data_IF_946178603900
#
_entry.id   IF_946178603900
#
_cell.length_a   1.000
_cell.length_b   1.000
_cell.length_c   1.000
_cell.angle_alpha   90.00
_cell.angle_beta   90.00
_cell.angle_gamma   90.00
#
_symmetry.space_group_name_H-M   'P 1'
#
loop_
_entity.id
_entity.type
_entity.pdbx_description
1 polymer ?
#
# COMPACT_ATOMS: atom_id res chain seq x y z
N UNK A 1 30.92 -34.39 23.10
CA UNK A 1 30.97 -33.00 22.97
C UNK A 1 29.82 -32.68 22.15
N UNK A 2 28.69 -31.60 23.01
CA UNK A 2 27.76 -31.09 22.33
C UNK A 2 28.04 -29.62 22.11
N UNK A 3 28.15 -28.93 21.24
CA UNK A 3 28.36 -27.48 20.96
C UNK A 3 27.44 -26.77 21.10
N UNK A 4 27.08 -25.70 21.96
CA UNK A 4 26.07 -24.94 22.30
C UNK A 4 26.40 -24.03 21.17
N UNK A 5 25.09 -22.93 20.31
CA UNK A 5 25.02 -22.22 19.68
C UNK A 5 25.11 -20.77 20.67
N UNK A 6 26.28 -20.72 19.73
CA UNK A 6 26.79 -19.05 20.21
C UNK A 6 25.53 -18.05 20.76
N UNK A 7 25.56 -17.31 21.27
CA UNK A 7 24.82 -16.10 21.49
C UNK A 7 24.63 -15.15 20.62
N UNK A 8 23.48 -14.95 20.01
CA UNK A 8 23.46 -13.70 18.80
C UNK A 8 24.19 -12.16 19.34
N UNK A 9 25.01 -11.66 18.66
CA UNK A 9 25.45 -10.78 19.13
C UNK A 9 24.41 -9.28 19.82
N UNK A 10 24.53 -8.18 20.45
CA UNK A 10 23.87 -7.37 20.79
C UNK A 10 22.94 -6.86 19.52
N UNK A 11 21.48 -7.40 19.95
CA UNK A 11 20.39 -6.69 19.07
C UNK A 11 20.81 -5.32 19.64
N UNK A 12 20.51 -4.46 18.71
CA UNK A 12 20.53 -2.94 18.96
C UNK A 12 18.79 -2.77 19.02
N UNK A 13 18.53 -2.62 20.22
CA UNK A 13 16.77 -2.45 20.24
C UNK A 13 17.16 -1.02 20.43
N UNK A 14 16.81 -0.59 19.51
CA UNK A 14 16.32 1.44 19.17
C UNK A 14 14.81 1.44 20.04
N UNK A 15 14.93 1.39 21.60
CA UNK A 15 14.32 1.71 22.17
C UNK A 15 14.11 2.99 22.33
N UNK A 16 13.32 4.09 21.87
CA UNK A 16 12.78 5.79 22.04
C UNK A 16 12.65 6.04 23.12
N UNK A 17 13.10 6.35 24.31
CA UNK A 17 13.04 6.60 25.45
C UNK A 17 12.18 7.64 26.06
N UNK A 18 11.75 8.41 24.55
CA UNK A 18 10.81 9.22 24.94
C UNK A 18 9.34 9.49 23.71
N UNK A 19 8.79 8.12 23.41
CA UNK A 19 8.29 7.90 22.55
C UNK A 19 7.08 6.66 22.76
N UNK A 20 5.75 6.90 22.72
CA UNK A 20 4.87 5.66 23.10
C UNK A 20 4.63 4.44 21.79
N UNK A 21 4.25 3.48 22.00
CA UNK A 21 3.82 2.84 20.81
C UNK A 21 2.18 3.24 19.99
N UNK A 22 2.28 2.26 19.17
CA UNK A 22 1.45 2.84 18.58
C UNK A 22 -0.02 2.59 19.70
N UNK A 23 -0.72 3.15 19.53
CA UNK A 23 -2.24 2.99 20.23
C UNK A 23 -3.48 2.43 19.42
N UNK A 24 -3.77 1.32 19.37
CA UNK A 24 -4.68 0.40 18.85
C UNK A 24 -6.31 1.38 19.48
N UNK A 25 -7.50 1.44 18.60
CA UNK A 25 -8.70 1.56 18.86
C UNK A 25 -9.78 1.02 17.92
N UNK A 26 -10.93 0.56 17.88
CA UNK A 26 -12.03 0.06 16.78
C UNK A 26 -12.77 1.60 16.69
N UNK A 27 -13.69 1.75 15.58
CA UNK A 27 -14.48 2.99 15.04
C UNK A 27 -15.61 2.15 14.71
N UNK A 28 -16.88 1.98 14.93
CA UNK A 28 -17.82 0.98 14.73
C UNK A 28 -18.42 1.43 13.39
N UNK A 29 -18.52 1.04 12.77
CA UNK A 29 -18.95 0.81 11.01
C UNK A 29 -20.88 0.72 11.26
N UNK A 30 -21.17 1.98 11.52
CA UNK A 30 -22.91 2.35 11.82
C UNK A 30 -23.31 1.51 10.13
N UNK A 31 -23.06 1.81 9.26
CA UNK A 31 -23.61 1.51 8.25
C UNK A 31 -23.89 0.18 7.82
N UNK A 32 -23.00 -1.30 8.76
CA UNK A 32 -22.96 -2.45 8.08
C UNK A 32 -23.83 -2.90 9.15
N UNK A 33 -24.38 -4.02 8.73
CA UNK A 33 -25.46 -5.15 9.89
C UNK A 33 -23.62 -5.50 11.08
N UNK A 34 -24.44 -5.91 12.58
CA UNK A 34 -24.03 -6.00 13.33
C UNK A 34 -22.57 -5.14 14.06
N UNK A 35 -22.84 -3.75 12.85
CA UNK A 35 -22.12 -2.76 13.19
C UNK A 35 -20.64 -3.16 13.63
N UNK A 36 -19.31 -3.73 12.77
CA UNK A 36 -18.53 -4.07 13.02
C UNK A 36 -17.42 -3.24 13.48
N UNK A 37 -16.25 -3.43 14.29
CA UNK A 37 -15.18 -2.29 14.67
C UNK A 37 -14.24 -2.14 13.16
N UNK A 38 -13.79 -0.95 12.60
CA UNK A 38 -12.22 -0.84 11.98
C UNK A 38 -11.34 -0.53 12.75
N UNK A 39 -10.66 -1.43 12.70
CA UNK A 39 -9.33 -1.20 13.89
C UNK A 39 -8.73 -0.06 13.10
N UNK A 40 -7.95 0.61 14.14
CA UNK A 40 -7.37 1.69 13.81
C UNK A 40 -6.18 2.07 14.74
N UNK A 41 -5.11 2.65 14.13
CA UNK A 41 -3.96 2.55 14.96
C UNK A 41 -3.47 3.79 14.81
N UNK A 42 -2.90 4.19 15.51
CA UNK A 42 -3.13 5.45 15.99
C UNK A 42 -1.44 5.33 15.64
N UNK A 43 -0.28 6.33 14.70
CA UNK A 43 0.71 5.92 15.19
C UNK A 43 1.38 7.63 15.45
N UNK A 44 0.79 8.73 15.98
CA UNK A 44 1.16 9.51 16.85
C UNK A 44 2.02 9.36 17.67
N UNK A 45 2.92 10.19 18.00
CA UNK A 45 4.75 10.10 18.53
C UNK A 45 4.92 8.79 18.76
N UNK A 46 4.66 8.11 18.01
CA UNK A 46 6.31 6.34 17.76
C UNK A 46 6.72 7.04 17.27
N UNK A 47 8.01 5.83 17.63
CA UNK A 47 9.40 6.34 16.82
C UNK A 47 9.68 6.42 15.10
N UNK A 48 8.83 5.41 14.38
CA UNK A 48 9.04 5.50 13.12
C UNK A 48 7.78 6.96 12.11
N UNK A 49 7.32 7.37 12.93
CA UNK A 49 6.41 8.91 12.45
C UNK A 49 6.84 9.82 11.66
N UNK A 50 8.24 10.54 12.15
CA UNK A 50 9.24 11.25 11.53
C UNK A 50 9.55 10.40 10.22
N UNK A 51 10.48 9.50 10.19
CA UNK A 51 10.75 8.50 9.37
C UNK A 51 10.03 8.49 8.17
N UNK A 52 8.53 7.80 8.40
CA UNK A 52 7.41 7.73 7.32
C UNK A 52 7.17 9.00 6.74
N UNK A 53 6.67 10.21 7.44
CA UNK A 53 6.52 11.36 6.75
C UNK A 53 7.84 11.70 6.19
N UNK A 54 8.96 11.61 5.94
CA UNK A 54 9.71 11.37 5.55
C UNK A 54 9.97 10.82 4.43
N UNK A 55 9.65 9.85 4.64
CA UNK A 55 9.76 8.12 3.63
C UNK A 55 8.48 9.08 2.65
N UNK A 56 7.36 9.45 2.72
CA UNK A 56 6.67 9.61 2.39
C UNK A 56 7.12 10.94 0.55
N UNK A 57 7.70 11.90 0.89
CA UNK A 57 8.15 12.81 0.47
C UNK A 57 9.24 12.44 -0.06
N UNK A 58 10.14 11.84 0.37
CA UNK A 58 11.30 11.11 -0.63
C UNK A 58 10.57 10.22 -1.72
N UNK A 59 9.59 9.34 -1.47
CA UNK A 59 9.18 8.10 -2.21
C UNK A 59 7.79 8.35 -3.26
N UNK A 60 7.79 9.89 -2.81
CA UNK A 60 6.48 9.91 -3.76
C UNK A 60 6.44 10.09 -5.03
N UNK A 61 7.73 10.38 -5.77
CA UNK A 61 7.72 10.25 -6.94
C UNK A 61 7.40 9.05 -7.60
N UNK A 62 7.79 7.97 -7.01
CA UNK A 62 7.87 6.80 -7.94
C UNK A 62 5.84 6.33 -7.98
N UNK A 63 5.25 7.15 -7.67
CA UNK A 63 3.97 7.03 -7.66
C UNK A 63 2.87 8.27 -8.92
N UNK A 64 4.16 8.54 -9.31
CA UNK A 64 4.07 9.88 -10.24
C UNK A 64 4.16 9.03 -11.88
N UNK A 65 3.23 9.66 -12.47
CA UNK A 65 3.07 9.70 -13.98
C UNK A 65 1.81 8.71 -14.28
N UNK A 66 1.16 8.20 -13.49
CA UNK A 66 -0.16 6.88 -13.82
C UNK A 66 -0.99 8.20 -14.11
N UNK A 67 -1.46 7.37 -15.52
CA UNK A 67 -2.52 8.32 -16.70
C UNK A 67 -3.92 7.48 -15.81
N UNK A 68 -4.26 6.58 -15.15
CA UNK A 68 -5.34 5.91 -14.83
C UNK A 68 -5.47 6.64 -13.47
N UNK A 69 -4.94 6.54 -12.43
CA UNK A 69 -5.20 7.27 -11.26
C UNK A 69 -5.97 8.73 -11.44
N UNK A 70 -7.42 9.08 -11.15
CA UNK A 70 -8.11 9.75 -10.82
C UNK A 70 -8.32 10.81 -9.29
N UNK A 71 -7.82 11.98 -9.50
CA UNK A 71 -7.75 12.27 -8.46
C UNK A 71 -8.70 13.12 -7.63
N UNK A 72 -9.86 13.16 -8.60
CA UNK A 72 -11.34 13.24 -8.49
C UNK A 72 -12.41 12.80 -9.18
N UNK A 73 -13.62 13.05 -9.16
CA UNK A 73 -14.88 12.97 -9.16
C UNK A 73 -15.29 13.51 -10.18
N UNK A 74 -14.58 15.18 -10.34
CA UNK A 74 -14.82 15.95 -11.74
C UNK A 74 -14.30 15.37 -12.98
N UNK A 75 -12.79 14.96 -12.69
CA UNK A 75 -11.60 14.39 -13.55
C UNK A 75 -11.92 13.40 -14.35
N UNK A 76 -12.76 12.05 -13.28
CA UNK A 76 -13.38 10.90 -14.07
C UNK A 76 -14.58 11.14 -14.73
N UNK A 77 -15.64 12.06 -14.22
CA UNK A 77 -16.40 12.69 -15.33
C UNK A 77 -16.09 12.87 -16.35
N UNK A 78 -15.16 13.86 -16.28
CA UNK A 78 -14.61 14.10 -18.12
C UNK A 78 -14.04 13.21 -19.06
N UNK A 79 -13.61 12.38 -17.94
CA UNK A 79 -13.09 11.10 -18.82
C UNK A 79 -14.28 10.23 -19.23
N UNK A 80 -15.12 9.61 -18.48
CA UNK A 80 -16.41 9.16 -18.80
C UNK A 80 -17.58 9.30 -20.13
N UNK A 81 -17.52 10.72 -19.95
CA UNK A 81 -18.38 11.58 -20.37
C UNK A 81 -18.33 11.22 -22.36
N UNK A 82 -16.68 10.82 -22.46
CA UNK A 82 -16.40 10.80 -23.74
C UNK A 82 -16.82 9.33 -24.27
N UNK A 83 -16.97 7.87 -23.28
CA UNK A 83 -16.65 6.53 -23.50
C UNK A 83 -17.70 6.38 -24.07
N UNK A 84 -17.75 5.64 -25.33
CA UNK A 84 -18.77 4.65 -25.72
C UNK A 84 -18.67 3.14 -25.76
N UNK A 85 -19.72 2.63 -25.17
CA UNK A 85 -19.73 1.35 -24.65
C UNK A 85 -19.86 0.38 -25.89
N UNK A 86 -19.09 -0.91 -25.61
CA UNK A 86 -19.85 -1.76 -26.84
C UNK A 86 -20.69 -2.83 -26.15
N UNK A 87 -21.98 -3.84 -26.63
CA UNK A 87 -22.35 -4.58 -25.79
C UNK A 87 -21.96 -5.72 -25.33
N UNK A 88 -20.67 -6.26 -25.87
CA UNK A 88 -19.69 -6.80 -25.08
C UNK A 88 -18.79 -6.94 -24.31
N UNK A 89 -18.11 -5.48 -24.08
CA UNK A 89 -17.40 -4.23 -23.46
C UNK A 89 -18.13 -3.85 -22.29
N UNK A 90 -18.85 -4.13 -21.62
CA UNK A 90 -19.70 -3.26 -20.61
C UNK A 90 -18.51 -2.32 -19.82
N UNK A 91 -18.85 -1.44 -19.14
CA UNK A 91 -18.21 -0.82 -17.95
C UNK A 91 -18.37 -1.44 -16.56
N UNK A 92 -17.08 -2.09 -15.90
CA UNK A 92 -17.04 -2.58 -14.47
C UNK A 92 -16.63 -1.97 -13.52
N UNK A 93 -17.14 -2.24 -12.37
CA UNK A 93 -16.67 -1.74 -11.04
C UNK A 93 -16.26 -2.78 -10.22
N UNK A 94 -14.65 -2.17 -9.85
CA UNK A 94 -13.94 -3.37 -8.70
C UNK A 94 -13.87 -2.49 -7.78
N UNK A 95 -13.88 -3.13 -6.60
CA UNK A 95 -13.53 -2.55 -5.09
C UNK A 95 -12.51 -3.76 -4.31
N UNK A 96 -11.49 -2.90 -3.97
CA UNK A 96 -10.25 -3.57 -3.48
C UNK A 96 -10.85 -3.59 -2.10
N UNK A 97 -11.08 -5.03 -1.86
CA UNK A 97 -11.50 -5.32 -0.30
C UNK A 97 -10.18 -5.06 0.80
N UNK A 98 -10.63 -3.73 1.33
CA UNK A 98 -9.67 -3.79 2.94
C UNK A 98 -8.42 -3.52 2.00
N UNK A 99 -8.07 -2.79 0.99
CA UNK A 99 -6.95 -2.39 0.78
C UNK A 99 -5.70 -2.24 1.42
N UNK A 100 -5.60 -1.33 2.48
CA UNK A 100 -4.45 -1.25 3.09
C UNK A 100 -3.86 -2.14 4.16
N UNK A 101 -5.01 -3.06 4.31
CA UNK A 101 -4.71 -4.27 5.38
C UNK A 101 -4.36 -5.57 4.26
N UNK A 102 -5.01 -5.45 3.33
CA UNK A 102 -4.44 -6.63 2.27
C UNK A 102 -3.48 -6.92 1.59
N UNK A 103 -2.98 -5.47 1.71
CA UNK A 103 -1.76 -5.69 0.77
C UNK A 103 -0.29 -6.49 1.78
N UNK A 104 -0.17 -7.50 0.98
CA UNK A 104 1.34 -8.13 1.39
C UNK A 104 2.38 -7.01 1.96
N UNK A 105 3.50 -7.05 3.11
CA UNK A 105 4.03 -6.31 3.24
C UNK A 105 5.47 -6.45 2.16
N UNK A 106 5.89 -8.10 1.85
CA UNK A 106 7.05 -8.33 1.18
C UNK A 106 6.52 -7.93 -0.54
N UNK A 107 5.20 -7.99 -0.82
CA UNK A 107 4.88 -7.00 -1.77
C UNK A 107 5.13 -5.91 -2.06
N UNK A 108 4.83 -5.00 -1.68
CA UNK A 108 5.05 -3.58 -1.15
C UNK A 108 6.63 -3.22 -1.25
N UNK A 109 7.53 -4.57 -0.72
CA UNK A 109 9.15 -4.03 -0.64
C UNK A 109 9.52 -3.97 -2.03
N UNK A 110 8.87 -5.79 -2.51
CA UNK A 110 9.18 -6.25 -3.92
C UNK A 110 9.03 -5.31 -5.01
N UNK A 111 7.53 -4.56 -5.17
CA UNK A 111 6.99 -3.25 -6.09
C UNK A 111 8.12 -1.74 -5.81
N UNK A 112 8.52 -1.54 -4.70
CA UNK A 112 9.20 -0.60 -4.21
C UNK A 112 10.57 -0.64 -5.26
N UNK A 113 11.34 -1.75 -4.66
CA UNK A 113 12.81 -2.29 -4.94
C UNK A 113 12.66 -2.30 -6.74
N UNK A 114 11.50 -2.71 -6.96
CA UNK A 114 11.78 -2.47 -8.65
C UNK A 114 11.49 -1.28 -9.25
N UNK A 115 10.81 -0.74 -8.93
CA UNK A 115 10.68 1.16 -9.00
C UNK A 115 11.71 1.47 -8.94
N UNK A 116 12.40 1.85 -7.76
CA UNK A 116 13.59 2.63 -7.61
C UNK A 116 14.81 2.03 -8.53
N UNK A 117 14.96 0.26 -8.94
CA UNK A 117 16.05 0.04 -9.62
C UNK A 117 15.52 1.04 -11.38
N UNK A 118 14.19 1.20 -11.15
CA UNK A 118 13.80 1.65 -13.08
C UNK A 118 13.91 3.08 -13.04
N UNK A 119 13.44 4.21 -11.88
CA UNK A 119 13.46 5.31 -11.88
C UNK A 119 14.26 5.96 -10.77
N UNK A 120 15.25 5.86 -9.91
CA UNK A 120 16.04 6.15 -9.18
C UNK A 120 17.49 5.58 -9.08
N UNK A 121 18.17 6.68 -10.54
CA UNK A 121 19.55 6.40 -10.18
C UNK A 121 20.68 7.35 -9.13
N UNK A 122 21.29 6.14 -8.17
CA UNK A 122 21.63 6.33 -7.20
C UNK A 122 23.28 6.64 -7.01
N UNK A 123 23.39 6.31 -8.39
CA UNK A 123 25.20 6.64 -8.88
C UNK A 123 25.91 7.29 -7.71
N UNK A 124 25.32 8.69 -8.25
CA UNK A 124 26.62 10.07 -7.36
C UNK A 124 25.65 10.18 -5.79
N UNK A 125 24.31 9.40 -5.50
CA UNK A 125 23.63 9.78 -4.29
C UNK A 125 24.44 9.08 -3.37
N UNK A 126 23.90 10.25 -1.88
CA UNK A 126 24.40 9.03 -0.58
C UNK A 126 23.87 8.21 -0.08
N UNK A 127 22.60 8.41 -0.32
CA UNK A 127 21.63 7.62 -0.50
C UNK A 127 21.06 6.39 -1.15
N UNK A 128 21.33 5.30 -0.84
CA UNK A 128 21.12 4.42 -1.57
C UNK A 128 19.99 3.86 -1.79
N UNK A 129 19.17 2.95 -2.68
CA UNK A 129 17.98 2.73 -2.83
C UNK A 129 18.31 1.32 -1.73
N UNK A 130 19.13 0.70 -1.44
CA UNK A 130 18.87 -0.29 -0.35
C UNK A 130 19.22 0.19 0.84
N UNK A 131 19.75 1.00 1.41
CA UNK A 131 18.94 2.23 2.73
C UNK A 131 17.95 2.69 2.21
N UNK A 132 17.00 3.01 1.14
CA UNK A 132 15.74 3.18 1.05
C UNK A 132 14.87 1.85 1.66
N UNK A 133 14.93 0.49 0.76
CA UNK A 133 14.45 -0.46 1.48
C UNK A 133 14.98 -0.65 2.56
N UNK A 134 15.61 -0.48 3.52
CA UNK A 134 15.67 -0.53 4.73
C UNK A 134 15.33 0.03 5.41
N UNK A 135 15.16 1.42 5.49
CA UNK A 135 14.22 2.54 5.86
C UNK A 135 12.65 1.64 5.67
N UNK A 136 12.11 1.57 4.69
CA UNK A 136 11.03 0.90 4.29
C UNK A 136 10.64 -0.20 4.71
N UNK A 137 11.68 -1.14 5.00
CA UNK A 137 11.21 -2.27 5.84
C UNK A 137 11.14 -1.82 7.41
N UNK A 138 11.46 -1.10 8.08
CA UNK A 138 11.61 -0.55 8.90
C UNK A 138 10.34 0.32 9.85
N UNK A 139 9.65 0.97 8.66
CA UNK A 139 8.17 1.76 8.34
C UNK A 139 7.52 0.83 8.64
N UNK A 140 7.34 -0.39 7.53
CA UNK A 140 6.50 -1.82 7.45
C UNK A 140 6.28 -2.31 9.00
N UNK A 141 7.27 -2.76 10.16
CA UNK A 141 6.79 -3.01 11.34
C UNK A 141 6.56 -1.98 11.84
N UNK A 142 5.17 -2.55 12.79
CA UNK A 142 4.61 -1.98 13.44
C UNK A 142 4.27 -2.51 14.42
N UNK A 143 4.71 -1.55 15.84
CA UNK A 143 4.17 -2.46 17.46
C UNK A 143 3.29 -1.40 18.12
N UNK A 144 2.32 -2.07 18.36
CA UNK A 144 1.17 -1.52 19.00
C UNK A 144 0.68 -2.14 20.59
N UNK A 145 0.16 -1.55 21.67
CA UNK A 145 -0.19 -1.98 22.99
C UNK A 145 -1.72 -2.21 22.76
N UNK A 146 -2.32 -3.28 23.00
CA UNK A 146 -3.27 -3.61 23.34
C UNK A 146 -3.73 -4.26 24.89
N UNK A 147 -4.64 -3.65 25.60
CA UNK A 147 -4.71 -4.28 26.99
C UNK A 147 -3.40 -4.65 27.67
N UNK A 148 -2.28 -3.25 27.74
CA UNK A 148 -1.75 -3.67 28.63
C UNK A 148 -0.47 -4.69 28.11
N UNK A 149 -0.51 -5.25 26.86
CA UNK A 149 0.40 -6.34 26.05
C UNK A 149 1.06 -5.49 24.80
N UNK A 150 2.19 -5.47 24.19
CA UNK A 150 2.74 -5.26 23.31
C UNK A 150 2.49 -6.45 22.14
N UNK A 151 1.91 -6.02 20.86
CA UNK A 151 2.11 -6.61 19.72
C UNK A 151 2.80 -6.14 18.10
N UNK A 152 3.30 -7.24 17.52
CA UNK A 152 3.71 -6.94 16.02
C UNK A 152 2.29 -6.77 15.10
N UNK A 153 2.03 -5.81 14.03
CA UNK A 153 1.23 -6.08 13.25
C UNK A 153 2.22 -6.75 11.83
N UNK A 154 1.51 -8.24 11.79
CA UNK A 154 1.93 -8.87 10.66
C UNK A 154 1.12 -8.81 9.40
N UNK A 155 0.17 -8.25 9.41
CA UNK A 155 -0.66 -8.22 8.02
C UNK A 155 -0.64 -6.66 8.06
N UNK A 156 -1.04 -6.53 6.99
CA UNK A 156 -1.14 -4.77 6.41
C UNK A 156 -0.13 -4.19 6.44
N UNK A 157 -0.06 -2.48 5.81
CA UNK A 157 0.56 -1.17 5.43
C UNK A 157 -0.14 0.00 6.56
N UNK A 158 0.49 0.18 7.44
CA UNK A 158 -0.53 1.42 8.21
C UNK A 158 0.75 2.51 8.38
N UNK A 159 1.94 2.26 7.87
CA UNK A 159 2.55 3.27 7.60
C UNK A 159 3.15 3.77 6.10
N UNK A 160 2.69 5.11 5.19
CA UNK A 160 2.52 5.36 4.27
C UNK A 160 1.22 4.82 3.44
N UNK A 161 0.23 4.10 4.38
CA UNK A 161 -0.70 3.34 3.63
C UNK A 161 -0.90 3.83 2.23
N UNK A 162 -1.46 5.50 1.90
CA UNK A 162 -1.74 5.78 0.99
C UNK A 162 -0.94 5.33 0.08
N UNK A 163 0.58 6.36 -0.03
CA UNK A 163 1.53 6.02 -1.17
C UNK A 163 1.86 4.49 -1.69
N UNK A 164 2.23 3.70 -0.78
CA UNK A 164 2.47 2.07 -0.55
C UNK A 164 1.23 1.37 -1.50
N UNK A 165 0.24 1.64 -1.18
CA UNK A 165 -1.03 1.44 -1.65
C UNK A 165 -1.39 1.51 -2.83
N UNK A 166 -1.01 3.20 -3.61
CA UNK A 166 -1.45 3.69 -4.87
C UNK A 166 -0.25 2.73 -5.54
N UNK A 167 1.33 3.19 -5.41
CA UNK A 167 2.52 2.40 -5.76
C UNK A 167 2.14 1.01 -6.15
N UNK A 168 1.44 0.18 -5.10
CA UNK A 168 1.44 -1.76 -5.21
C UNK A 168 0.15 -1.32 -6.42
N UNK A 169 -1.22 -0.84 -6.28
CA UNK A 169 -2.13 -0.44 -7.24
C UNK A 169 -1.92 0.00 -8.62
N UNK A 170 -1.02 1.05 -9.08
CA UNK A 170 -0.22 1.18 -10.47
C UNK A 170 0.45 -0.06 -10.79
N UNK A 171 1.05 -0.75 -10.03
CA UNK A 171 2.04 -2.17 -10.47
C UNK A 171 1.22 -3.21 -10.80
N UNK A 172 -0.03 -3.31 -10.09
CA UNK A 172 -0.98 -4.48 -10.49
C UNK A 172 -1.99 -4.00 -11.54
N UNK A 173 -2.29 -2.89 -12.05
CA UNK A 173 -2.94 -2.63 -12.76
C UNK A 173 -1.75 -2.58 -14.15
N UNK A 174 -0.63 -2.13 -14.20
CA UNK A 174 0.26 -2.23 -15.31
C UNK A 174 -0.13 -3.56 -15.53
N UNK A 175 0.50 -4.47 -14.61
CA UNK A 175 0.42 -6.01 -14.78
C UNK A 175 -0.60 -6.78 -15.42
N UNK A 176 -1.87 -6.31 -14.91
CA UNK A 176 -3.44 -7.29 -15.47
C UNK A 176 -3.65 -6.93 -16.38
N UNK A 177 -3.58 -5.20 -16.83
CA UNK A 177 -4.32 -4.68 -17.81
C UNK A 177 -3.45 -4.54 -18.87
N UNK A 178 -2.09 -4.88 -19.11
CA UNK A 178 -1.28 -4.90 -20.04
C UNK A 178 -1.58 -6.31 -20.97
N UNK A 179 -2.51 -7.40 -20.44
CA UNK A 179 -3.00 -7.98 -21.06
C UNK A 179 -3.88 -8.12 -21.50
N UNK A 180 -5.39 -7.54 -20.81
CA UNK A 180 -6.63 -6.95 -21.08
C UNK A 180 -6.97 -5.86 -22.13
N UNK A 181 -5.89 -4.70 -22.04
CA UNK A 181 -5.92 -3.70 -22.77
C UNK A 181 -7.25 -3.13 -22.80
N UNK A 182 -8.08 -2.67 -22.00
CA UNK A 182 -9.22 -2.13 -21.63
C UNK A 182 -9.06 -0.57 -22.77
N UNK A 183 -9.95 -0.14 -23.32
CA UNK A 183 -10.60 1.11 -23.37
C UNK A 183 -10.67 2.28 -22.51
N UNK A 184 -10.61 1.72 -21.14
CA UNK A 184 -11.05 2.66 -20.12
C UNK A 184 -10.67 1.75 -19.16
N UNK A 185 -9.55 2.55 -17.90
CA UNK A 185 -9.29 2.01 -17.09
C UNK A 185 -8.94 3.76 -16.28
N UNK A 186 -10.03 3.67 -15.03
CA UNK A 186 -9.81 4.71 -14.19
C UNK A 186 -10.33 4.03 -12.66
N UNK A 187 -9.02 4.55 -12.16
CA UNK A 187 -9.12 4.24 -10.32
C UNK A 187 -8.98 5.68 -9.37
N UNK A 188 -10.03 5.21 -8.44
CA UNK A 188 -9.95 6.08 -7.56
C UNK A 188 -9.93 5.67 -5.99
N UNK A 189 -8.33 5.87 -5.82
CA UNK A 189 -7.78 5.40 -4.47
C UNK A 189 -8.29 3.80 -4.50
N UNK A 190 -9.62 3.16 -4.12
CA UNK A 190 -9.62 1.55 -4.21
C UNK A 190 -11.09 0.99 -5.11
N UNK A 191 -11.74 2.02 -5.54
CA UNK A 191 -12.66 2.08 -6.84
C UNK A 191 -12.00 1.97 -7.66
N UNK A 192 -12.30 0.94 -9.05
CA UNK A 192 -11.54 0.83 -10.27
C UNK A 192 -13.00 0.41 -11.02
N UNK A 193 -12.67 1.17 -12.20
CA UNK A 193 -13.53 1.55 -13.60
C UNK A 193 -13.08 1.02 -14.61
N UNK A 194 -13.22 -0.07 -15.31
CA UNK A 194 -12.85 -0.74 -16.31
C UNK A 194 -13.44 -1.02 -17.64
N UNK A 195 -13.26 -0.98 -18.77
CA UNK A 195 -14.01 -1.36 -19.84
C UNK A 195 -13.21 -3.17 -20.32
N UNK A 196 -14.18 -3.95 -19.87
CA UNK A 196 -13.77 -5.45 -20.26
C UNK A 196 -14.70 -6.22 -21.16
N UNK A 197 -14.48 -7.32 -21.67
CA UNK A 197 -15.02 -8.25 -22.12
C UNK A 197 -15.93 -8.88 -21.38
N UNK A 198 -17.13 -9.48 -21.77
CA UNK A 198 -18.22 -9.77 -20.58
C UNK A 198 -17.50 -11.37 -19.95
N UNK A 199 -16.37 -12.07 -21.64
CA UNK A 199 -16.02 -13.10 -20.69
C UNK A 199 -14.92 -13.01 -19.91
N UNK A 200 -14.15 -12.14 -19.96
CA UNK A 200 -12.79 -12.05 -19.45
C UNK A 200 -13.93 -11.37 -17.84
N UNK A 201 -14.79 -11.09 -17.19
CA UNK A 201 -14.91 -10.64 -15.91
C UNK A 201 -14.50 -11.65 -14.92
N UNK A 202 -14.84 -12.93 -15.17
CA UNK A 202 -14.74 -13.73 -13.94
C UNK A 202 -13.16 -14.00 -13.49
N UNK A 203 -12.49 -13.77 -14.24
CA UNK A 203 -10.69 -13.71 -14.22
C UNK A 203 -10.03 -12.71 -13.80
N UNK A 204 -10.99 -11.53 -13.83
CA UNK A 204 -11.08 -10.29 -12.57
C UNK A 204 -11.34 -10.30 -11.55
N UNK A 205 -12.22 -11.10 -11.25
CA UNK A 205 -12.40 -11.11 -9.88
C UNK A 205 -11.24 -12.17 -9.03
N UNK A 206 -10.26 -12.82 -9.43
CA UNK A 206 -9.29 -13.06 -8.77
C UNK A 206 -7.95 -12.89 -8.39
N UNK A 207 -8.47 -11.58 -8.92
CA UNK A 207 -6.38 -10.65 -8.64
C UNK A 207 -7.06 -9.48 -7.29
#
# INVERSE_FOLDING_TARGET
>A
MVEHPSAPGPLLIVISTDKAPARFYGLPKVYKENIPLRPIFSLRDTPTCGLAKWMFTYLNFLAEGSTTTVASVKQFLERINHLQLKPDEPLVSFDVVSLFTSIPQQLAIDVVRQLLNERYDDSDKPLKSENLLKLLRHCLKTYFTFSGQMYEQIKGVRILPGLIAEIVLQRIEHLVFAKYRPKFLDRYVDDTFVTVKISDIEHLKIY
#
